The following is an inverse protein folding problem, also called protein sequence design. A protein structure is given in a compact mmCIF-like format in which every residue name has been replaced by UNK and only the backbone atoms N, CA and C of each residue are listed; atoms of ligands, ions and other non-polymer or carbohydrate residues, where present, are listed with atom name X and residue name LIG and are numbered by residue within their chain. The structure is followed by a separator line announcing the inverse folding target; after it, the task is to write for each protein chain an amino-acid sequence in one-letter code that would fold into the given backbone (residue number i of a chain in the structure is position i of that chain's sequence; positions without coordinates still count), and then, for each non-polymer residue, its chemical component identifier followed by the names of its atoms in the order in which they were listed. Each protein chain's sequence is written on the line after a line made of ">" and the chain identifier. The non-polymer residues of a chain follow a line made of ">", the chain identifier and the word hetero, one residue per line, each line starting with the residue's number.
data_IF_289465739127
#
_entry.id   IF_289465739127
#
_cell.length_a   1.000
_cell.length_b   1.000
_cell.length_c   1.000
_cell.angle_alpha   90.00
_cell.angle_beta   90.00
_cell.angle_gamma   90.00
#
_symmetry.space_group_name_H-M   'P 1'
#
loop_
_entity.id
_entity.type
_entity.pdbx_description
1 polymer ?
#
# COMPACT_ATOMS: atom_id res chain seq x y z
N UNK A 1 -10.42 -81.18 12.43
CA UNK A 1 -9.39 -79.89 13.14
C UNK A 1 -9.01 -78.62 12.21
N UNK A 2 -9.74 -77.73 12.17
CA UNK A 2 -9.51 -76.50 10.92
C UNK A 2 -9.55 -75.46 12.03
N UNK A 3 -8.15 -74.78 12.69
CA UNK A 3 -8.42 -73.63 13.04
C UNK A 3 -8.18 -72.55 11.91
N UNK A 4 -9.13 -72.07 12.17
CA UNK A 4 -9.52 -70.37 11.40
C UNK A 4 -8.39 -69.36 11.84
N UNK A 5 -7.08 -69.25 11.19
CA UNK A 5 -6.41 -68.52 12.12
C UNK A 5 -6.15 -67.08 10.79
N UNK A 6 -6.95 -66.43 10.45
CA UNK A 6 -7.24 -65.29 9.29
C UNK A 6 -7.95 -64.34 9.76
N UNK A 7 -9.52 -64.33 10.43
CA UNK A 7 -9.71 -62.98 11.03
C UNK A 7 -9.11 -62.18 11.31
N UNK A 8 -8.35 -62.10 12.75
CA UNK A 8 -8.01 -60.85 13.83
C UNK A 8 -6.70 -59.93 12.68
N UNK A 9 -5.84 -60.44 12.12
CA UNK A 9 -5.41 -59.59 11.21
C UNK A 9 -6.00 -59.09 10.07
N UNK A 10 -6.90 -59.46 9.45
CA UNK A 10 -7.84 -58.58 8.51
C UNK A 10 -8.51 -57.54 8.96
N UNK A 11 -9.42 -57.54 10.48
CA UNK A 11 -9.95 -56.92 10.94
C UNK A 11 -9.33 -55.74 11.63
N UNK A 12 -7.87 -55.86 11.76
CA UNK A 12 -7.15 -55.08 12.10
C UNK A 12 -6.28 -54.17 11.20
N UNK A 13 -5.78 -54.89 9.92
CA UNK A 13 -5.64 -53.65 8.69
C UNK A 13 -6.64 -53.19 8.09
N UNK A 14 -8.07 -53.42 8.31
CA UNK A 14 -9.70 -52.75 7.99
C UNK A 14 -9.79 -51.39 8.63
N UNK A 15 -9.14 -51.54 10.35
CA UNK A 15 -8.55 -50.04 11.35
C UNK A 15 -8.06 -49.50 10.74
N UNK A 16 -6.20 -49.88 10.84
CA UNK A 16 -5.71 -49.02 9.80
C UNK A 16 -5.98 -48.41 8.72
N UNK A 17 -6.20 -49.38 7.99
CA UNK A 17 -6.44 -48.42 6.55
C UNK A 17 -7.71 -47.24 6.60
N UNK A 18 -8.63 -47.35 7.64
CA UNK A 18 -10.05 -46.63 7.90
C UNK A 18 -9.13 -45.50 8.83
N UNK A 19 -7.50 -45.34 9.66
CA UNK A 19 -6.84 -44.79 10.18
C UNK A 19 -6.30 -43.30 9.27
N UNK A 20 -5.83 -44.15 8.20
CA UNK A 20 -5.14 -43.44 7.81
C UNK A 20 -6.18 -42.61 6.44
N UNK A 21 -7.11 -43.05 6.26
CA UNK A 21 -7.88 -41.83 5.55
C UNK A 21 -8.45 -40.79 6.47
N UNK A 22 -8.47 -41.07 7.90
CA UNK A 22 -8.96 -39.80 8.41
C UNK A 22 -7.96 -38.80 8.37
N UNK A 23 -7.01 -39.32 9.20
CA UNK A 23 -5.49 -38.41 8.75
C UNK A 23 -5.61 -37.91 7.92
N UNK A 24 -5.46 -38.39 6.66
CA UNK A 24 -5.84 -37.61 5.08
C UNK A 24 -6.79 -36.32 5.28
N UNK A 25 -7.70 -36.66 5.62
CA UNK A 25 -9.07 -35.84 5.71
C UNK A 25 -8.68 -34.87 6.78
N UNK A 26 -8.02 -34.98 8.04
CA UNK A 26 -7.71 -34.02 9.12
C UNK A 26 -6.93 -33.50 8.60
N UNK A 27 -5.64 -33.60 7.34
CA UNK A 27 -4.33 -32.65 6.87
C UNK A 27 -5.22 -31.74 6.49
N UNK A 28 -6.44 -32.10 5.31
CA UNK A 28 -6.80 -31.05 4.67
C UNK A 28 -7.77 -30.64 5.11
N UNK A 29 -8.40 -30.64 6.11
CA UNK A 29 -9.11 -29.86 6.84
C UNK A 29 -8.66 -28.83 7.79
N UNK A 30 -7.03 -29.16 8.08
CA UNK A 30 -5.75 -28.22 8.51
C UNK A 30 -5.63 -26.93 7.87
N UNK A 31 -5.31 -27.51 6.69
CA UNK A 31 -4.99 -26.88 5.39
C UNK A 31 -6.14 -25.90 5.17
N UNK A 32 -6.93 -25.62 4.94
CA UNK A 32 -7.99 -25.14 4.93
C UNK A 32 -8.45 -24.31 5.83
N UNK A 33 -7.91 -24.31 6.82
CA UNK A 33 -8.61 -23.75 8.45
C UNK A 33 -7.29 -22.90 8.24
N UNK A 34 -5.69 -23.32 8.02
CA UNK A 34 -4.77 -22.66 7.98
C UNK A 34 -4.65 -21.45 6.92
N UNK A 35 -5.10 -21.96 5.70
CA UNK A 35 -5.49 -21.08 4.60
C UNK A 35 -6.77 -20.19 4.90
N UNK A 36 -7.69 -20.09 5.65
CA UNK A 36 -8.82 -19.31 6.18
C UNK A 36 -8.33 -18.42 6.97
N UNK A 37 -7.17 -18.53 7.76
CA UNK A 37 -6.69 -17.97 9.16
C UNK A 37 -5.85 -16.71 8.18
N UNK A 38 -4.91 -17.43 7.42
CA UNK A 38 -4.02 -16.60 6.83
C UNK A 38 -4.68 -15.13 5.67
N UNK A 39 -5.73 -15.84 4.91
CA UNK A 39 -6.45 -15.20 4.19
C UNK A 39 -7.10 -13.86 5.36
N UNK A 40 -7.79 -14.07 6.10
CA UNK A 40 -8.24 -13.44 7.25
C UNK A 40 -7.79 -12.50 8.02
N UNK A 41 -6.26 -12.59 8.02
CA UNK A 41 -5.20 -12.09 8.31
C UNK A 41 -4.78 -10.84 7.76
N UNK A 42 -4.35 -11.32 5.97
CA UNK A 42 -4.32 -10.48 5.22
C UNK A 42 -5.46 -9.26 5.11
N UNK A 43 -6.66 -10.24 5.31
CA UNK A 43 -8.03 -9.12 4.94
C UNK A 43 -8.07 -8.31 5.96
N UNK A 44 -7.77 -8.28 7.19
CA UNK A 44 -7.90 -7.52 8.55
C UNK A 44 -6.26 -6.26 8.32
N UNK A 45 -4.92 -7.15 7.48
CA UNK A 45 -4.31 -6.03 7.20
C UNK A 45 -4.12 -4.82 6.30
N UNK A 46 -5.38 -5.76 5.23
CA UNK A 46 -5.67 -4.87 4.01
C UNK A 46 -6.72 -3.30 4.39
N UNK A 47 -7.71 -3.75 5.86
CA UNK A 47 -8.60 -2.84 6.52
C UNK A 47 -7.41 -1.54 6.50
N UNK A 48 -6.51 -1.67 7.66
CA UNK A 48 -5.54 -0.84 7.79
C UNK A 48 -4.28 0.16 7.22
N UNK A 49 -4.14 -0.76 5.80
CA UNK A 49 -3.48 -0.31 4.80
C UNK A 49 -4.34 0.54 4.34
N UNK A 50 -5.46 0.27 3.63
CA UNK A 50 -6.37 1.21 2.97
C UNK A 50 -6.57 2.48 4.24
N UNK A 51 -6.76 2.45 4.96
CA UNK A 51 -6.91 3.62 5.53
C UNK A 51 -5.38 4.67 5.86
N UNK A 52 -4.62 3.86 5.37
CA UNK A 52 -2.87 4.76 5.68
C UNK A 52 -3.09 5.41 3.95
N UNK A 53 -3.58 4.80 3.03
CA UNK A 53 -3.85 5.01 1.51
C UNK A 53 -5.24 6.28 1.79
N UNK A 54 -5.46 5.89 2.13
CA UNK A 54 -7.00 7.40 2.38
C UNK A 54 -5.98 8.43 2.72
N UNK A 55 -5.19 8.31 4.42
CA UNK A 55 -4.81 9.79 4.47
C UNK A 55 -3.62 10.17 4.10
N UNK A 56 -2.67 9.69 3.31
CA UNK A 56 -1.97 9.68 2.53
C UNK A 56 -2.59 10.40 0.97
N UNK A 57 -3.58 9.94 0.70
CA UNK A 57 -4.27 10.64 -0.60
C UNK A 57 -4.78 11.99 -0.27
N UNK A 58 -5.41 12.15 1.22
CA UNK A 58 -5.75 13.35 1.51
C UNK A 58 -4.62 13.80 1.82
N UNK A 59 -3.61 13.77 2.37
CA UNK A 59 -2.59 14.65 2.25
C UNK A 59 -2.26 15.52 0.86
N UNK A 60 -2.30 14.42 0.33
CA UNK A 60 -1.51 14.84 -1.32
C UNK A 60 -2.80 15.71 -2.21
N UNK A 61 -3.90 15.51 -1.51
CA UNK A 61 -5.05 16.96 -1.93
C UNK A 61 -4.92 18.12 -1.36
N UNK A 62 -5.07 18.06 -0.17
CA UNK A 62 -4.62 18.95 0.61
C UNK A 62 -3.39 20.24 0.23
N UNK A 63 -2.15 19.78 0.10
CA UNK A 63 -1.27 20.18 -0.50
C UNK A 63 -1.41 20.63 -2.04
N UNK A 64 -2.02 19.52 -2.88
CA UNK A 64 -2.59 20.58 -4.13
C UNK A 64 -3.60 21.34 -4.01
N UNK A 65 -4.32 20.93 -3.45
CA UNK A 65 -5.45 22.37 -3.57
C UNK A 65 -4.36 23.19 -2.73
N UNK A 66 -3.86 23.28 -1.44
CA UNK A 66 -3.02 24.38 -1.38
C UNK A 66 -1.59 25.19 -2.28
N UNK A 67 -1.32 24.56 -2.85
CA UNK A 67 0.06 24.94 -4.66
C UNK A 67 -0.82 25.11 -5.47
N UNK A 68 -2.55 24.82 -5.67
CA UNK A 68 -2.67 25.37 -6.97
C UNK A 68 -3.55 26.37 -6.86
N UNK A 69 -4.39 26.74 -5.38
CA UNK A 69 -4.59 27.91 -4.88
C UNK A 69 -3.51 29.39 -4.86
N UNK A 70 -2.56 28.72 -4.50
CA UNK A 70 -1.45 29.97 -4.20
C UNK A 70 -1.01 30.09 -5.58
N UNK A 71 -0.80 29.55 -6.64
CA UNK A 71 -0.29 29.80 -7.74
C UNK A 71 -1.55 30.64 -9.13
N UNK A 72 -2.55 29.92 -8.42
CA UNK A 72 -4.25 30.74 -8.83
C UNK A 72 -3.74 32.57 -8.44
N UNK A 73 -3.50 32.59 -7.31
CA UNK A 73 -3.63 33.79 -6.44
C UNK A 73 -2.38 34.95 -6.92
N UNK A 74 -1.03 34.13 -7.61
CA UNK A 74 0.37 34.50 -7.65
C UNK A 74 -0.11 34.98 -9.11
N UNK A 75 -1.32 33.95 -9.78
CA UNK A 75 -1.39 34.88 -11.19
C UNK A 75 -2.07 35.71 -11.28
N UNK A 76 -2.89 36.28 -10.62
CA UNK A 76 -3.68 37.45 -10.47
C UNK A 76 -3.15 38.39 -10.46
N UNK A 77 -1.96 38.69 -9.65
CA UNK A 77 -0.71 39.41 -9.60
C UNK A 77 0.56 39.45 -11.13
N UNK A 78 0.41 38.85 -11.85
CA UNK A 78 1.62 37.87 -12.35
C UNK A 78 1.17 36.86 -13.40
N UNK A 79 0.48 37.64 -14.49
CA UNK A 79 -0.34 36.53 -15.66
C UNK A 79 0.40 35.58 -16.16
N UNK A 80 2.18 36.35 -16.48
CA UNK A 80 2.96 35.43 -17.05
C UNK A 80 3.39 34.06 -16.16
N UNK A 81 2.62 34.17 -15.04
CA UNK A 81 3.53 32.79 -14.40
C UNK A 81 2.45 31.36 -14.99
N UNK A 82 1.34 31.86 -15.43
CA UNK A 82 0.48 30.68 -15.97
C UNK A 82 0.64 30.21 -17.60
N UNK A 83 1.89 31.45 -18.10
CA UNK A 83 2.55 30.95 -19.70
C UNK A 83 3.60 30.73 -19.49
N UNK A 84 4.28 29.76 -18.40
CA UNK A 84 5.27 29.24 -17.83
C UNK A 84 4.94 28.24 -17.85
N UNK A 85 5.19 26.71 -19.01
CA UNK A 85 4.97 25.76 -19.51
C UNK A 85 5.13 24.24 -18.02
N UNK A 86 6.09 24.90 -17.24
CA UNK A 86 6.63 23.87 -15.87
C UNK A 86 5.50 24.27 -15.30
N UNK A 87 4.81 25.41 -14.59
CA UNK A 87 3.86 25.66 -13.73
C UNK A 87 2.72 25.26 -14.05
N UNK A 88 2.06 25.53 -15.71
CA UNK A 88 0.64 24.59 -16.19
C UNK A 88 0.75 23.32 -16.73
N UNK A 89 2.03 22.92 -16.37
CA UNK A 89 2.22 21.30 -16.62
C UNK A 89 1.67 20.64 -14.95
N UNK A 90 2.75 20.94 -14.15
CA UNK A 90 2.46 20.51 -12.80
C UNK A 90 1.17 21.13 -12.03
N UNK A 91 0.99 22.13 -12.17
CA UNK A 91 0.12 22.99 -11.28
C UNK A 91 -1.37 23.89 -11.71
N UNK A 92 -1.55 23.88 -12.96
CA UNK A 92 -2.74 24.16 -14.16
C UNK A 92 -3.94 23.76 -13.66
N UNK A 93 -3.96 23.07 -12.80
CA UNK A 93 -5.12 22.62 -12.41
C UNK A 93 -5.56 21.95 -10.96
N UNK A 94 -6.19 21.56 -10.28
CA UNK A 94 -6.18 20.88 -8.89
C UNK A 94 -5.57 19.23 -9.44
N UNK A 95 -6.33 18.98 -10.22
CA UNK A 95 -6.08 17.26 -10.56
C UNK A 95 -4.66 17.28 -10.95
N UNK A 96 -4.04 18.00 -11.91
CA UNK A 96 -2.54 18.00 -12.32
C UNK A 96 -1.63 18.43 -11.25
N UNK A 97 -1.85 19.42 -10.48
CA UNK A 97 -1.22 19.49 -9.02
C UNK A 97 -1.21 17.99 -8.11
N UNK A 98 -2.11 17.25 -7.86
CA UNK A 98 -2.69 16.43 -7.20
C UNK A 98 -1.73 15.25 -7.61
N UNK A 99 -2.05 14.82 -9.09
CA UNK A 99 -1.50 13.84 -9.48
C UNK A 99 0.61 13.74 -9.77
N UNK A 100 0.45 15.50 -9.65
CA UNK A 100 1.85 15.94 -10.03
C UNK A 100 2.57 15.15 -8.44
N UNK A 101 2.26 15.71 -7.12
CA UNK A 101 2.56 15.34 -6.19
C UNK A 101 2.32 13.69 -6.01
N UNK A 102 1.63 13.20 -6.49
CA UNK A 102 1.44 12.16 -6.17
C UNK A 102 2.30 11.17 -7.03
N UNK A 103 3.01 11.42 -8.45
CA UNK A 103 4.00 11.19 -9.09
C UNK A 103 5.18 11.86 -8.61
N UNK A 104 5.45 12.47 -7.52
CA UNK A 104 7.03 13.19 -7.23
C UNK A 104 6.86 11.99 -5.60
N UNK A 105 5.62 11.54 -5.14
CA UNK A 105 6.13 10.77 -3.81
C UNK A 105 6.26 9.07 -4.73
N UNK A 106 5.69 8.59 -5.57
CA UNK A 106 5.84 7.34 -6.36
C UNK A 106 6.97 6.97 -7.11
N UNK A 107 8.32 7.92 -7.22
CA UNK A 107 9.04 8.50 -8.24
C UNK A 107 8.81 8.16 -9.61
N UNK A 108 7.42 8.61 -10.22
CA UNK A 108 7.31 9.31 -11.34
C UNK A 108 7.90 9.99 -12.27
N UNK A 109 8.07 11.09 -11.55
CA UNK A 109 8.97 12.49 -11.68
C UNK A 109 9.83 12.75 -10.28
N UNK A 110 10.88 13.30 -10.82
CA UNK A 110 11.65 14.22 -9.69
C UNK A 110 11.24 15.25 -9.14
N UNK A 111 11.16 14.86 -7.45
CA UNK A 111 10.39 16.24 -6.60
C UNK A 111 11.16 17.27 -6.54
N UNK A 112 12.66 17.54 -6.99
CA UNK A 112 13.28 18.25 -7.44
C UNK A 112 12.39 19.21 -8.95
N UNK A 113 11.84 18.71 -10.00
CA UNK A 113 11.74 18.91 -10.97
C UNK A 113 10.09 19.52 -10.90
N UNK A 114 9.69 19.47 -9.92
CA UNK A 114 8.46 20.09 -9.15
C UNK A 114 8.34 21.24 -8.38
N UNK A 115 9.46 21.06 -7.79
CA UNK A 115 9.96 22.45 -6.91
C UNK A 115 10.69 23.40 -7.35
N UNK A 116 11.52 23.24 -8.23
CA UNK A 116 12.14 24.18 -9.26
C UNK A 116 11.18 25.55 -9.56
N UNK A 117 10.63 25.41 -10.19
CA UNK A 117 9.38 26.53 -10.65
C UNK A 117 8.42 27.53 -9.49
N UNK A 118 8.48 26.31 -8.17
CA UNK A 118 8.29 26.89 -7.32
C UNK A 118 9.05 27.83 -6.48
N UNK A 119 9.80 27.80 -6.44
CA UNK A 119 11.05 28.09 -5.64
C UNK A 119 11.38 29.86 -6.48
N UNK A 120 11.97 29.35 -7.90
CA UNK A 120 12.15 30.54 -8.64
C UNK A 120 11.11 31.66 -9.12
N UNK A 121 10.06 31.06 -8.86
CA UNK A 121 8.82 31.95 -9.41
C UNK A 121 7.80 32.60 -8.12
N UNK A 122 7.84 32.34 -7.00
CA UNK A 122 6.74 32.47 -5.90
C UNK A 122 7.77 32.62 -4.49
N UNK A 123 8.58 31.65 -4.12
CA UNK A 123 9.56 32.06 -2.96
C UNK A 123 10.24 30.53 -2.66
N UNK A 124 11.85 30.84 -2.27
CA UNK A 124 12.86 29.91 -1.95
C UNK A 124 11.64 29.48 -0.33
N UNK A 125 11.04 30.03 0.23
CA UNK A 125 10.50 28.75 1.61
C UNK A 125 9.63 27.74 1.55
N UNK A 126 9.18 27.77 0.05
CA UNK A 126 8.06 26.49 -0.60
C UNK A 126 9.54 25.60 -0.56
N UNK A 127 10.66 25.93 -0.84
CA UNK A 127 11.62 25.14 -0.73
C UNK A 127 11.30 24.12 0.65
N UNK A 128 11.53 24.69 1.45
CA UNK A 128 11.30 24.16 2.95
C UNK A 128 10.31 23.20 3.28
N UNK A 129 9.05 24.17 2.83
CA UNK A 129 7.24 23.30 2.87
C UNK A 129 7.53 21.80 1.92
N UNK A 130 7.67 22.06 0.70
CA UNK A 130 7.78 21.12 -0.15
C UNK A 130 8.57 19.88 -0.05
N UNK A 131 10.38 20.13 0.78
CA UNK A 131 10.57 18.82 1.30
C UNK A 131 10.07 18.53 2.29
N UNK A 132 9.24 19.36 3.20
CA UNK A 132 8.77 18.65 4.07
C UNK A 132 7.75 17.56 4.35
N UNK A 133 6.89 18.42 3.60
CA UNK A 133 5.88 17.38 2.76
C UNK A 133 6.35 16.32 2.05
N UNK A 134 7.67 15.99 1.38
CA UNK A 134 8.28 14.64 0.33
C UNK A 134 8.76 14.08 1.63
N UNK A 135 9.04 14.47 2.58
CA UNK A 135 9.84 14.09 4.04
C UNK A 135 8.97 12.72 4.68
N UNK A 136 7.71 13.55 4.70
CA UNK A 136 6.81 13.08 5.92
C UNK A 136 5.83 12.03 4.59
N UNK A 137 5.58 11.91 3.51
CA UNK A 137 4.92 11.47 2.46
C UNK A 137 5.83 10.08 2.26
N UNK A 138 6.78 10.03 2.09
CA UNK A 138 7.80 9.19 2.26
C UNK A 138 8.26 8.38 3.02
N UNK A 139 8.46 9.05 4.08
CA UNK A 139 8.38 8.04 6.00
C UNK A 139 6.80 7.46 5.96
N UNK A 140 5.70 7.71 5.73
CA UNK A 140 4.35 7.29 5.66
C UNK A 140 3.88 6.39 4.56
N UNK A 141 4.88 6.48 3.06
CA UNK A 141 4.56 5.37 2.32
C UNK A 141 5.74 4.17 2.50
N UNK A 142 7.30 4.83 3.35
CA UNK A 142 7.78 3.35 3.71
C UNK A 142 6.59 3.02 5.36
N UNK A 143 6.52 3.43 5.98
CA UNK A 143 5.71 2.61 7.11
C UNK A 143 4.61 1.63 6.55
N UNK A 144 3.79 2.19 5.69
CA UNK A 144 2.79 1.80 4.85
C UNK A 144 3.32 -0.02 4.22
N UNK A 145 4.72 -0.12 3.36
CA UNK A 145 5.40 -0.90 3.56
C UNK A 145 5.76 -1.69 4.45
N UNK A 146 6.42 -1.26 5.31
CA UNK A 146 7.05 -1.99 6.52
C UNK A 146 5.66 -2.79 7.25
N UNK A 147 4.67 -2.14 7.06
CA UNK A 147 3.72 -2.49 7.94
C UNK A 147 3.33 -3.91 7.45
N UNK A 148 3.57 -3.91 5.98
CA UNK A 148 3.22 -5.13 5.08
C UNK A 148 4.04 -6.21 5.38
N UNK A 149 5.64 -5.50 5.08
CA UNK A 149 6.20 -6.56 5.45
C UNK A 149 6.62 -7.50 6.95
N UNK A 150 6.32 -6.51 8.03
CA UNK A 150 5.63 -6.91 9.57
C UNK A 150 4.95 -8.17 9.31
N UNK A 151 3.80 -8.05 9.03
CA UNK A 151 2.64 -8.74 8.82
C UNK A 151 3.05 -10.17 7.99
N UNK A 152 3.62 -10.29 7.21
CA UNK A 152 4.46 -11.08 6.34
C UNK A 152 5.14 -12.07 6.85
N UNK A 153 6.23 -11.29 7.66
CA UNK A 153 6.97 -12.06 8.42
C UNK A 153 6.15 -12.49 9.72
N UNK A 154 5.40 -12.15 10.97
CA UNK A 154 4.73 -12.64 11.70
C UNK A 154 3.84 -13.61 11.22
N UNK A 155 3.06 -13.70 10.09
CA UNK A 155 2.17 -14.93 9.27
C UNK A 155 3.75 -16.11 9.32
N UNK A 156 4.80 -15.97 9.18
CA UNK A 156 5.60 -16.85 8.50
C UNK A 156 6.37 -17.32 10.17
N UNK A 157 6.35 -17.10 11.03
CA UNK A 157 7.15 -17.41 12.10
C UNK A 157 5.80 -18.26 13.26
#
# INVERSE_FOLDING_TARGET
>A
TNSMPSNFNFMRILRILRLIRIVRIVRVLRYFQDLRTMISSIASSCKSLLWTIILVLLLIYIVGVYLTNLIADQATLHPELLQKQEIRRYYGSLFRSTLSLFQAMTGGVDWDDLLRPLTEEISPFLGVVFSLYITFAVLCMMNVITGVFVQSALMTA
#
